data_IF_125272225760
#
_entry.id   IF_125272225760
#
_cell.length_a   1.000
_cell.length_b   1.000
_cell.length_c   1.000
_cell.angle_alpha   90.00
_cell.angle_beta   90.00
_cell.angle_gamma   90.00
#
_symmetry.space_group_name_H-M   'P 1'
#
loop_
_entity.id
_entity.type
_entity.pdbx_description
1 polymer ?
#
# COMPACT_ATOMS: atom_id res chain seq x y z
N UNK A 1 -9.19 -18.78 24.17
CA UNK A 1 -9.23 -20.07 25.10
C UNK A 1 -7.63 -20.03 24.26
N UNK A 2 -6.56 -20.85 25.43
CA UNK A 2 -5.78 -20.98 24.96
C UNK A 2 -5.21 -22.70 24.34
N UNK A 3 -3.80 -22.80 24.38
CA UNK A 3 -3.42 -23.93 24.17
C UNK A 3 -3.85 -25.19 25.04
N UNK A 4 -3.93 -25.38 26.27
CA UNK A 4 -4.45 -26.24 26.92
C UNK A 4 -5.88 -26.04 27.24
N UNK A 5 -6.77 -25.25 26.41
CA UNK A 5 -8.26 -25.85 26.79
C UNK A 5 -8.60 -24.74 27.91
N UNK A 6 -7.85 -23.71 28.36
CA UNK A 6 -8.69 -22.87 29.54
C UNK A 6 -9.30 -21.64 28.73
N UNK A 7 -10.27 -21.19 29.47
CA UNK A 7 -10.48 -19.85 28.92
C UNK A 7 -9.70 -19.01 28.95
N UNK A 8 -8.83 -18.02 27.94
CA UNK A 8 -7.81 -17.35 27.80
C UNK A 8 -8.45 -15.86 28.57
N UNK A 9 -7.54 -15.71 29.92
CA UNK A 9 -7.64 -14.59 30.89
C UNK A 9 -8.97 -13.54 30.13
N UNK A 10 -9.69 -13.00 31.03
CA UNK A 10 -10.33 -11.70 30.88
C UNK A 10 -9.62 -10.86 29.70
N UNK A 11 -9.81 -9.61 29.10
CA UNK A 11 -9.13 -8.84 28.41
C UNK A 11 -9.51 -8.06 29.87
N UNK A 12 -8.14 -7.54 30.35
CA UNK A 12 -8.47 -6.02 31.37
C UNK A 12 -9.61 -5.11 31.50
N UNK A 13 -10.29 -4.65 32.15
CA UNK A 13 -11.26 -3.87 31.86
C UNK A 13 -11.05 -2.11 31.21
N UNK A 14 -9.75 -1.83 31.57
CA UNK A 14 -9.03 -0.35 30.78
C UNK A 14 -8.90 -0.71 29.23
N UNK A 15 -9.03 -2.03 28.77
CA UNK A 15 -8.55 -2.69 27.05
C UNK A 15 -10.30 -2.20 26.45
N UNK A 16 -11.52 -2.59 27.51
CA UNK A 16 -12.73 -2.49 26.78
C UNK A 16 -13.37 -1.45 26.51
N UNK A 17 -12.79 -0.86 27.76
CA UNK A 17 -13.14 0.67 27.44
C UNK A 17 -12.64 1.84 26.73
N UNK A 18 -11.39 1.68 26.33
CA UNK A 18 -10.48 2.24 25.55
C UNK A 18 -10.67 2.10 24.25
N UNK A 19 -11.24 0.84 23.78
CA UNK A 19 -12.16 0.04 22.57
C UNK A 19 -13.02 0.62 22.61
N UNK A 20 -13.98 0.59 23.45
CA UNK A 20 -15.79 1.19 23.05
C UNK A 20 -15.57 2.61 23.00
N UNK A 21 -14.65 3.48 23.65
CA UNK A 21 -14.59 4.80 23.62
C UNK A 21 -13.82 5.44 22.16
N UNK A 22 -12.54 4.49 21.37
CA UNK A 22 -12.20 4.76 20.21
C UNK A 22 -13.21 4.73 19.02
N UNK A 23 -14.26 3.64 19.29
CA UNK A 23 -15.30 3.70 18.41
C UNK A 23 -16.36 4.04 18.43
N UNK A 24 -16.65 4.85 19.72
CA UNK A 24 -17.60 5.62 20.12
C UNK A 24 -17.46 7.24 19.04
N UNK A 25 -15.75 7.57 19.11
CA UNK A 25 -15.71 8.64 19.11
C UNK A 25 -15.31 8.64 17.14
N UNK A 26 -14.73 7.48 16.67
CA UNK A 26 -14.82 7.55 14.93
C UNK A 26 -16.07 7.04 14.33
N UNK A 27 -17.29 6.80 15.47
CA UNK A 27 -18.77 7.08 15.01
C UNK A 27 -19.13 7.90 14.60
N UNK A 28 -19.12 8.82 15.88
CA UNK A 28 -19.15 10.33 15.83
C UNK A 28 -18.85 11.13 14.74
N UNK A 29 -17.35 10.94 14.35
CA UNK A 29 -16.67 11.84 13.91
C UNK A 29 -16.99 11.35 11.93
N UNK A 30 -17.31 10.16 11.73
CA UNK A 30 -17.93 9.70 10.66
C UNK A 30 -19.39 10.31 10.24
N UNK A 31 -20.26 10.09 11.40
CA UNK A 31 -21.60 10.34 11.44
C UNK A 31 -21.66 11.91 10.53
N UNK A 32 -20.50 12.89 11.21
CA UNK A 32 -20.76 14.25 10.90
C UNK A 32 -19.95 14.55 9.60
N UNK A 33 -18.32 13.92 9.24
CA UNK A 33 -18.42 13.92 7.73
C UNK A 33 -19.03 13.73 6.60
N UNK A 34 -20.19 12.24 6.99
CA UNK A 34 -21.19 11.73 5.78
C UNK A 34 -22.01 12.72 6.18
N UNK A 35 -22.62 13.64 6.97
CA UNK A 35 -23.73 14.62 7.06
C UNK A 35 -23.43 15.85 6.29
N UNK A 36 -21.98 16.32 6.63
CA UNK A 36 -21.47 17.33 5.78
C UNK A 36 -21.14 17.03 4.24
N UNK A 37 -20.64 15.65 3.82
CA UNK A 37 -20.45 15.39 2.63
C UNK A 37 -22.21 15.26 1.98
N UNK A 38 -23.18 14.74 2.18
CA UNK A 38 -24.17 14.25 1.90
C UNK A 38 -25.26 16.10 1.53
N UNK A 39 -24.73 16.74 2.44
CA UNK A 39 -25.22 18.29 1.88
C UNK A 39 -24.45 18.75 1.05
N UNK A 40 -23.26 18.53 0.91
CA UNK A 40 -22.73 18.98 -0.27
C UNK A 40 -22.92 18.34 -1.19
N UNK A 41 -22.93 17.15 -1.43
CA UNK A 41 -23.18 16.74 -2.65
C UNK A 41 -24.71 16.20 -3.41
N UNK A 42 -25.91 16.60 -2.56
CA UNK A 42 -27.07 16.19 -2.91
C UNK A 42 -27.38 17.03 -4.64
N UNK A 43 -26.46 17.20 -5.46
CA UNK A 43 -26.65 17.61 -6.97
C UNK A 43 -25.50 16.71 -7.82
N UNK A 44 -24.71 15.71 -6.94
CA UNK A 44 -23.35 15.45 -8.05
C UNK A 44 -24.30 13.89 -8.20
N UNK A 45 -25.56 13.31 -7.98
CA UNK A 45 -25.63 11.89 -8.22
C UNK A 45 -26.29 11.55 -9.21
N UNK A 46 -26.60 12.63 -10.39
CA UNK A 46 -27.83 12.48 -11.52
C UNK A 46 -26.87 12.37 -12.89
N UNK A 47 -25.17 12.76 -13.00
CA UNK A 47 -24.94 12.72 -14.56
C UNK A 47 -23.27 12.56 -14.55
N UNK A 48 -22.88 11.28 -14.09
CA UNK A 48 -22.12 10.32 -14.98
C UNK A 48 -22.21 8.74 -15.53
N UNK A 49 -23.17 8.95 -16.51
CA UNK A 49 -23.60 7.16 -16.83
C UNK A 49 -24.07 8.46 -18.38
N UNK A 50 -22.89 8.87 -18.92
CA UNK A 50 -23.03 8.76 -20.57
C UNK A 50 -21.78 8.31 -21.07
N UNK A 51 -21.67 6.82 -21.18
CA UNK A 51 -20.63 6.30 -22.28
C UNK A 51 -21.27 6.59 -23.33
N UNK A 52 -20.98 7.19 -24.49
CA UNK A 52 -21.22 6.73 -25.53
C UNK A 52 -20.15 6.69 -26.51
N UNK A 53 -19.72 5.96 -27.28
CA UNK A 53 -18.65 5.17 -28.17
C UNK A 53 -18.64 5.96 -29.47
N UNK A 54 -17.69 6.19 -29.72
CA UNK A 54 -17.13 5.94 -31.04
C UNK A 54 -17.47 6.58 -32.50
N UNK A 55 -17.45 8.01 -33.35
CA UNK A 55 -17.39 7.51 -34.65
C UNK A 55 -16.59 8.50 -35.14
N UNK A 56 -15.82 7.94 -36.30
CA UNK A 56 -14.45 7.52 -37.11
C UNK A 56 -14.11 9.11 -37.73
N UNK A 57 -12.82 8.85 -38.22
CA UNK A 57 -11.80 8.80 -39.19
C UNK A 57 -12.32 10.48 -40.12
N UNK A 58 -10.98 11.18 -40.06
CA UNK A 58 -10.14 10.93 -41.38
C UNK A 58 -8.70 12.06 -41.09
N UNK A 59 -7.68 11.39 -42.12
CA UNK A 59 -6.97 12.21 -42.55
C UNK A 59 -5.48 12.98 -41.89
N UNK A 60 -4.46 11.99 -41.71
CA UNK A 60 -3.27 12.36 -42.15
C UNK A 60 -2.39 10.63 -41.34
N UNK A 61 -1.61 10.14 -41.60
CA UNK A 61 -0.92 9.62 -41.07
C UNK A 61 0.44 10.43 -40.37
N UNK A 62 0.55 10.57 -39.07
CA UNK A 62 2.00 11.01 -38.59
C UNK A 62 3.40 10.05 -38.61
N UNK A 63 4.41 10.14 -39.21
CA UNK A 63 5.27 9.55 -40.00
C UNK A 63 5.38 8.78 -38.05
N UNK A 64 5.64 7.31 -38.81
CA UNK A 64 5.95 6.30 -37.11
C UNK A 64 7.77 6.64 -37.12
N UNK A 65 7.92 7.77 -36.53
CA UNK A 65 9.40 7.77 -35.48
C UNK A 65 9.24 6.82 -35.11
N UNK A 66 10.46 5.90 -35.17
CA UNK A 66 10.45 5.20 -33.68
C UNK A 66 11.04 5.99 -32.71
N UNK A 67 9.98 5.72 -31.60
CA UNK A 67 9.96 6.46 -30.12
C UNK A 67 11.05 5.04 -29.71
N UNK A 68 12.50 5.26 -29.75
CA UNK A 68 13.05 4.70 -29.00
C UNK A 68 12.99 5.11 -27.26
N UNK A 69 11.84 4.18 -27.15
CA UNK A 69 11.81 4.37 -25.80
C UNK A 69 13.20 3.76 -25.02
N UNK A 70 14.52 4.67 -25.03
CA UNK A 70 15.40 4.42 -24.37
C UNK A 70 14.78 5.17 -23.19
N UNK A 71 14.09 4.18 -22.46
CA UNK A 71 13.88 4.75 -20.90
C UNK A 71 15.29 3.85 -20.17
N UNK A 72 15.87 4.15 -19.90
CA UNK A 72 17.34 3.66 -18.76
C UNK A 72 16.78 2.71 -18.37
N UNK A 73 16.20 1.79 -18.11
CA UNK A 73 16.47 0.25 -17.14
C UNK A 73 17.44 0.47 -16.29
N UNK A 74 16.83 0.81 -15.49
CA UNK A 74 17.86 1.17 -14.47
C UNK A 74 17.81 -0.08 -13.87
N UNK A 75 19.19 -0.62 -13.73
CA UNK A 75 19.64 -1.94 -13.58
C UNK A 75 19.74 -1.93 -12.24
N UNK A 76 19.01 -1.82 -11.25
CA UNK A 76 18.55 -2.38 -9.85
C UNK A 76 19.42 -3.28 -9.82
N UNK A 77 20.56 -3.28 -9.03
CA UNK A 77 21.75 -4.51 -8.94
C UNK A 77 21.05 -5.46 -7.67
N UNK A 78 20.27 -6.67 -7.84
CA UNK A 78 19.94 -7.38 -6.55
C UNK A 78 21.11 -7.60 -5.48
N UNK A 79 20.70 -7.12 -4.43
CA UNK A 79 21.40 -7.20 -2.88
C UNK A 79 21.29 -8.91 -2.43
N UNK A 80 22.55 -9.41 -2.48
CA UNK A 80 22.96 -10.44 -2.07
C UNK A 80 22.81 -10.04 -0.27
N UNK A 81 22.00 -11.12 0.14
CA UNK A 81 21.82 -11.47 1.56
C UNK A 81 22.72 -11.30 2.38
N UNK A 82 23.85 -11.92 2.32
CA UNK A 82 25.25 -12.11 2.59
C UNK A 82 26.01 -10.90 3.48
N UNK A 83 25.40 -9.58 2.76
CA UNK A 83 26.10 -8.19 3.17
C UNK A 83 25.27 -7.50 3.64
N UNK A 84 23.81 -7.61 4.25
CA UNK A 84 22.90 -7.34 4.54
C UNK A 84 22.67 -7.44 6.17
N UNK A 85 22.97 -6.31 7.12
CA UNK A 85 22.78 -6.49 8.50
C UNK A 85 21.23 -5.60 8.69
N UNK A 86 20.78 -6.00 9.94
CA UNK A 86 19.47 -4.83 10.47
C UNK A 86 19.89 -3.96 10.55
N UNK A 87 19.25 -2.74 9.92
CA UNK A 87 19.12 -1.50 10.41
C UNK A 87 19.74 -0.88 8.90
N UNK A 88 19.84 -1.78 7.48
CA UNK A 88 20.88 -1.52 6.94
C UNK A 88 19.25 -0.76 5.40
N UNK A 89 19.48 0.47 4.91
CA UNK A 89 18.57 0.63 4.23
C UNK A 89 18.75 0.46 2.83
N UNK A 90 17.74 -0.20 2.19
CA UNK A 90 17.66 -0.63 0.77
C UNK A 90 16.30 -0.17 0.50
N UNK A 91 15.89 -0.45 -0.95
CA UNK A 91 14.87 -0.31 -1.82
C UNK A 91 14.14 -1.91 -2.13
N UNK A 92 12.84 -1.62 -2.03
CA UNK A 92 11.76 -3.11 -1.77
C UNK A 92 11.08 -2.50 -3.03
N UNK A 93 10.78 -3.67 -3.78
CA UNK A 93 9.99 -3.32 -5.11
C UNK A 93 8.64 -3.87 -4.87
N UNK A 94 7.46 -3.27 -4.81
CA UNK A 94 6.40 -2.84 -4.08
C UNK A 94 5.29 -2.85 -5.28
N UNK A 95 4.39 -3.84 -5.52
CA UNK A 95 3.88 -3.42 -7.28
C UNK A 95 4.63 -3.22 -7.62
N UNK A 96 4.88 -2.22 -8.94
CA UNK A 96 5.24 -1.09 -9.83
C UNK A 96 6.68 -0.31 -9.09
N UNK A 97 6.39 -0.03 -7.86
CA UNK A 97 7.21 0.64 -7.39
C UNK A 97 8.47 0.49 -6.48
N UNK A 98 9.27 1.05 -6.79
CA UNK A 98 11.00 0.75 -5.48
C UNK A 98 10.58 1.73 -4.11
N UNK A 99 10.47 0.99 -3.46
CA UNK A 99 10.36 2.89 -2.26
C UNK A 99 11.44 1.97 -1.21
N UNK A 100 11.74 3.01 -0.73
CA UNK A 100 13.30 2.67 0.59
C UNK A 100 12.28 1.96 2.18
N UNK A 101 13.16 1.34 2.70
CA UNK A 101 12.78 0.68 3.77
C UNK A 101 13.90 0.41 4.64
N UNK A 102 13.91 -0.50 5.86
CA UNK A 102 15.23 -0.52 7.03
C UNK A 102 14.69 -2.08 7.02
N UNK A 103 16.08 -2.95 7.40
CA UNK A 103 15.93 -3.85 7.88
C UNK A 103 16.09 -4.57 9.10
N UNK A 104 14.50 -5.54 9.21
CA UNK A 104 14.37 -5.11 10.66
C UNK A 104 15.12 -6.65 10.86
N UNK A 105 15.33 -7.90 10.01
CA UNK A 105 15.36 -9.04 10.35
C UNK A 105 15.87 -9.74 9.20
N UNK A 106 17.11 -10.91 9.13
CA UNK A 106 17.43 -11.13 8.21
C UNK A 106 17.26 -12.75 8.53
N UNK A 107 16.35 -13.80 7.73
CA UNK A 107 16.15 -14.86 7.65
C UNK A 107 17.07 -15.83 6.36
N UNK A 108 17.36 -16.73 6.21
CA UNK A 108 17.86 -17.43 5.44
C UNK A 108 17.71 -17.28 4.15
N UNK A 109 16.53 -17.34 3.49
CA UNK A 109 16.06 -17.29 2.22
C UNK A 109 14.99 -15.99 2.31
N UNK A 110 14.55 -15.13 3.13
CA UNK A 110 14.04 -13.96 3.44
C UNK A 110 13.81 -12.92 4.04
N UNK A 111 13.61 -11.70 3.79
CA UNK A 111 14.63 -10.54 4.70
C UNK A 111 13.37 -9.56 5.53
N UNK A 112 13.14 -9.54 6.64
CA UNK A 112 12.06 -8.85 6.86
C UNK A 112 12.44 -7.34 6.64
N UNK A 113 11.78 -6.25 6.14
CA UNK A 113 11.68 -4.99 6.15
C UNK A 113 10.26 -3.79 6.52
N UNK A 114 11.03 -3.30 7.25
CA UNK A 114 9.87 -1.98 7.68
C UNK A 114 10.45 -0.94 6.44
N UNK A 115 9.09 -0.51 5.91
CA UNK A 115 9.03 0.58 4.60
C UNK A 115 8.77 1.81 5.80
N UNK A 116 8.88 2.91 5.00
CA UNK A 116 8.86 4.20 5.74
C UNK A 116 7.30 4.29 5.96
N UNK A 117 6.38 3.90 5.51
CA UNK A 117 5.05 3.86 6.03
C UNK A 117 4.92 3.05 7.52
N UNK A 118 5.75 2.66 7.95
CA UNK A 118 5.60 1.29 9.07
C UNK A 118 5.31 0.28 8.73
N UNK A 119 4.94 -0.09 7.58
CA UNK A 119 4.62 -1.71 7.33
C UNK A 119 5.48 -2.45 6.95
N UNK A 120 5.74 -3.42 8.26
CA UNK A 120 6.33 -4.37 8.07
C UNK A 120 5.70 -5.83 7.03
N UNK A 121 7.01 -6.21 5.95
CA UNK A 121 6.81 -6.73 5.37
C UNK A 121 7.91 -8.48 5.23
N UNK A 122 7.54 -9.16 4.46
CA UNK A 122 8.52 -10.69 4.27
C UNK A 122 8.65 -10.29 3.27
N UNK A 123 10.29 -10.31 2.52
CA UNK A 123 10.46 -9.96 0.71
C UNK A 123 11.71 -10.98 0.33
N UNK A 124 11.67 -11.84 -0.38
CA UNK A 124 12.14 -12.52 -1.66
C UNK A 124 13.59 -11.90 -1.97
N UNK A 125 14.52 -12.00 -2.14
CA UNK A 125 15.25 -11.70 -2.78
C UNK A 125 15.77 -10.89 -4.27
N UNK A 126 14.40 -11.34 -5.07
CA UNK A 126 13.81 -10.76 -6.09
C UNK A 126 13.70 -9.53 -6.44
N UNK A 127 12.94 -9.20 -4.96
CA UNK A 127 12.77 -7.58 -4.94
C UNK A 127 13.09 -7.12 -4.29
N UNK A 128 14.70 -6.94 -4.05
CA UNK A 128 15.21 -6.19 -2.80
C UNK A 128 16.48 -5.67 -3.95
N UNK A 129 16.54 -4.66 -3.66
CA UNK A 129 17.78 -3.47 -4.26
C UNK A 129 18.54 -2.95 -3.63
N UNK A 130 19.54 -2.48 -3.91
CA UNK A 130 20.72 -1.17 -3.73
C UNK A 130 20.15 0.64 -4.19
#
# INVERSE_FOLDING_TARGET
>A
IDLQGNPSGVLEQEHVEHAAQQLAEAKAKFAEKRAAEKASNAKANKKSLSRKPVDKQQAKPPKKMPIKNDRPKIKLMSIDFTNLHKGDKVKVKVGESAKEAVVLDVVKENVRVELENGLVMCVTPDRLFA
#
